data_IF_334179356177
#
_entry.id   IF_334179356177
#
_cell.length_a   1.000
_cell.length_b   1.000
_cell.length_c   1.000
_cell.angle_alpha   90.00
_cell.angle_beta   90.00
_cell.angle_gamma   90.00
#
_symmetry.space_group_name_H-M   'P 1'
#
loop_
_entity.id
_entity.type
_entity.pdbx_description
1 polymer ?
#
# COMPACT_ATOMS: atom_id res chain seq x y z
N UNK A 1 1.50 -22.36 -8.80
CA UNK A 1 0.28 -21.90 -9.50
C UNK A 1 0.03 -20.27 -8.82
N UNK A 2 -0.01 -19.44 -9.38
CA UNK A 2 0.01 -17.97 -8.44
C UNK A 2 -1.48 -18.00 -7.93
N UNK A 3 -2.41 -17.65 -7.38
CA UNK A 3 -3.94 -17.39 -7.41
C UNK A 3 -4.14 -16.33 -8.28
N UNK A 4 -4.68 -16.70 -9.59
CA UNK A 4 -5.45 -16.17 -10.17
C UNK A 4 -6.69 -14.48 -10.07
N UNK A 5 -7.65 -15.13 -9.37
CA UNK A 5 -8.84 -14.51 -9.07
C UNK A 5 -8.42 -13.76 -7.69
N UNK A 6 -7.80 -12.75 -7.62
CA UNK A 6 -8.06 -11.71 -6.35
C UNK A 6 -9.50 -10.81 -6.80
N UNK A 7 -10.48 -11.01 -6.01
CA UNK A 7 -11.44 -10.02 -5.77
C UNK A 7 -11.33 -8.80 -5.17
N UNK A 8 -11.21 -7.64 -6.33
CA UNK A 8 -10.91 -6.35 -5.82
C UNK A 8 -11.61 -6.15 -5.01
N UNK A 9 -11.67 -5.78 -3.34
CA UNK A 9 -12.20 -4.97 -1.90
C UNK A 9 -12.80 -5.84 -1.25
N UNK A 10 -12.01 -5.89 0.02
CA UNK A 10 -12.83 -5.91 1.36
C UNK A 10 -13.03 -4.24 1.50
N UNK A 11 -13.98 -3.59 1.58
CA UNK A 11 -14.92 -2.67 2.03
C UNK A 11 -15.52 -3.35 3.13
N UNK A 12 -14.49 -3.40 4.64
CA UNK A 12 -15.00 -3.16 5.87
C UNK A 12 -14.06 -1.98 6.39
N UNK A 13 -15.21 -0.91 6.00
CA UNK A 13 -14.66 0.27 6.67
C UNK A 13 -15.09 0.45 8.53
N UNK A 14 -13.74 0.12 9.20
CA UNK A 14 -14.10 0.11 10.63
C UNK A 14 -12.79 0.09 11.20
N UNK A 15 -12.83 0.49 12.71
CA UNK A 15 -11.88 0.74 13.71
C UNK A 15 -11.61 -0.54 13.80
N UNK A 16 -12.36 -1.27 13.61
CA UNK A 16 -11.66 -3.08 13.70
C UNK A 16 -9.94 -4.02 12.75
N UNK A 17 -10.15 -3.36 12.26
CA UNK A 17 -9.60 -3.85 10.73
C UNK A 17 -8.15 -2.68 10.67
N UNK A 18 -8.22 -1.35 11.25
CA UNK A 18 -7.89 -0.11 10.83
C UNK A 18 -7.24 0.70 12.11
N UNK A 19 -6.15 1.11 12.56
CA UNK A 19 -5.78 2.08 13.96
C UNK A 19 -5.40 3.16 13.47
N UNK A 20 -5.93 4.15 13.89
CA UNK A 20 -4.88 5.35 13.52
C UNK A 20 -3.65 5.98 14.44
N UNK A 21 -2.25 6.13 14.11
CA UNK A 21 -1.41 5.95 14.55
C UNK A 21 -1.17 7.75 14.57
N UNK A 22 -1.70 8.36 14.16
CA UNK A 22 -1.39 9.72 14.26
C UNK A 22 -0.96 10.12 15.17
N UNK A 23 -1.12 9.96 16.85
CA UNK A 23 -0.52 9.91 18.15
C UNK A 23 0.34 9.47 18.62
N UNK A 24 1.17 8.24 17.60
CA UNK A 24 1.93 7.05 17.53
C UNK A 24 3.53 7.51 16.56
N UNK A 25 3.75 8.51 16.24
CA UNK A 25 4.76 8.72 15.61
C UNK A 25 4.04 8.97 13.83
N UNK A 26 2.87 8.66 13.53
CA UNK A 26 1.93 8.64 12.67
C UNK A 26 2.13 7.29 12.08
N UNK A 27 0.60 7.84 10.47
CA UNK A 27 0.73 6.60 9.97
C UNK A 27 -0.77 5.43 10.55
N UNK A 28 -0.92 4.21 10.17
CA UNK A 28 -1.91 3.59 9.82
C UNK A 28 -1.62 1.91 10.36
N UNK A 29 -1.67 1.37 11.59
CA UNK A 29 -1.89 0.27 11.85
C UNK A 29 -2.92 -0.81 11.18
N UNK A 30 -3.15 -2.13 10.28
CA UNK A 30 -3.82 -3.07 10.03
C UNK A 30 -3.65 -4.23 10.87
N UNK A 31 -4.62 -4.32 11.62
CA UNK A 31 -4.46 -5.89 12.02
C UNK A 31 -4.44 -7.09 11.60
N UNK A 32 -4.04 -7.97 11.38
CA UNK A 32 -3.59 -9.35 10.44
C UNK A 32 -4.80 -10.46 10.41
N UNK A 33 -5.92 -10.14 9.80
CA UNK A 33 -6.93 -10.38 10.06
C UNK A 33 -7.08 -12.24 10.05
N UNK A 34 -5.94 -12.89 9.85
CA UNK A 34 -6.07 -14.05 9.49
C UNK A 34 -6.21 -14.40 8.36
N UNK A 35 -6.17 -16.15 8.32
CA UNK A 35 -7.08 -16.74 7.47
C UNK A 35 -8.40 -17.63 7.87
N UNK A 36 -9.27 -17.16 6.72
CA UNK A 36 -10.52 -17.32 7.28
C UNK A 36 -11.37 -16.66 5.89
N UNK A 37 -12.42 -16.12 6.67
CA UNK A 37 -13.26 -15.44 5.27
C UNK A 37 -12.66 -14.15 4.29
N UNK A 38 -11.19 -14.49 5.03
CA UNK A 38 -10.02 -13.04 4.19
C UNK A 38 -9.23 -13.53 3.36
N UNK A 39 -8.76 -15.12 3.15
CA UNK A 39 -8.16 -15.64 2.45
C UNK A 39 -7.74 -15.52 0.82
N UNK A 40 -8.66 -14.67 0.49
CA UNK A 40 -8.89 -14.54 -1.06
C UNK A 40 -8.61 -13.00 -1.72
N UNK A 41 -8.59 -12.04 -0.08
CA UNK A 41 -8.56 -11.07 -0.15
C UNK A 41 -7.40 -9.89 -0.36
N UNK A 42 -7.13 -8.76 -1.49
CA UNK A 42 -6.20 -8.13 -1.04
C UNK A 42 -6.59 -6.66 -0.26
N UNK A 43 -5.67 -6.40 0.94
CA UNK A 43 -6.00 -5.27 1.35
C UNK A 43 -5.44 -4.03 0.79
N UNK A 44 -5.93 -2.99 0.82
CA UNK A 44 -5.17 -1.53 0.24
C UNK A 44 -5.43 -0.76 1.11
N UNK A 45 -4.49 0.03 1.41
CA UNK A 45 -3.67 1.40 2.16
C UNK A 45 -4.06 2.40 1.05
N UNK A 46 -5.17 3.37 0.75
CA UNK A 46 -4.96 4.23 0.11
C UNK A 46 -4.62 5.66 1.02
N UNK A 47 -3.49 6.73 0.40
CA UNK A 47 -2.95 8.05 0.52
C UNK A 47 -4.50 8.69 -0.31
N UNK A 48 -4.55 9.89 0.68
CA UNK A 48 -5.77 10.86 -0.37
C UNK A 48 -5.12 10.92 -2.02
N UNK A 49 -6.08 11.10 -2.96
CA UNK A 49 -5.56 11.10 -4.32
C UNK A 49 -5.20 12.56 -4.49
N UNK A 50 -4.01 12.48 -5.76
CA UNK A 50 -3.29 13.98 -6.58
C UNK A 50 -3.39 14.40 -7.70
N UNK A 51 -3.96 15.23 -8.11
CA UNK A 51 -3.84 15.52 -9.54
C UNK A 51 -2.07 15.29 -9.80
N UNK A 52 -2.42 14.84 -11.23
CA UNK A 52 -1.16 14.32 -11.79
C UNK A 52 -0.10 15.82 -12.37
N UNK A 53 0.77 16.02 -11.84
CA UNK A 53 1.81 17.41 -12.79
C UNK A 53 1.96 17.19 -13.96
N UNK A 54 1.34 18.40 -14.68
CA UNK A 54 1.24 18.36 -15.94
C UNK A 54 3.15 18.26 -16.76
N UNK A 55 4.00 18.04 -15.62
CA UNK A 55 5.46 17.86 -16.80
C UNK A 55 5.39 16.39 -16.00
N UNK A 56 4.82 15.23 -15.29
CA UNK A 56 5.42 14.30 -15.00
C UNK A 56 5.51 13.19 -15.64
N UNK A 57 7.00 12.94 -15.75
CA UNK A 57 7.45 11.89 -16.80
C UNK A 57 7.36 10.34 -16.44
N UNK A 58 6.60 9.90 -15.23
CA UNK A 58 6.49 8.65 -14.64
C UNK A 58 6.04 9.06 -13.28
N UNK A 59 6.09 7.86 -12.94
CA UNK A 59 5.55 7.95 -10.86
C UNK A 59 6.29 6.63 -10.14
N UNK A 60 6.37 6.78 -8.92
CA UNK A 60 7.33 6.41 -7.80
C UNK A 60 5.66 6.42 -6.94
N UNK A 61 5.62 4.69 -5.83
CA UNK A 61 4.91 4.94 -4.78
C UNK A 61 6.51 4.41 -3.94
N UNK A 62 6.56 4.65 -2.61
CA UNK A 62 7.05 4.86 -1.36
C UNK A 62 6.07 4.50 0.21
N UNK A 63 6.07 3.45 0.78
CA UNK A 63 5.87 3.39 2.19
C UNK A 63 6.63 2.53 3.20
N UNK A 64 6.41 3.34 4.31
CA UNK A 64 7.57 1.92 5.32
C UNK A 64 6.44 1.12 5.88
N UNK A 65 6.59 -0.22 6.55
CA UNK A 65 5.80 -1.03 6.96
C UNK A 65 6.70 -2.06 7.85
N UNK A 66 6.45 -2.53 9.05
CA UNK A 66 6.62 -3.12 9.85
C UNK A 66 5.79 -4.09 10.66
N UNK A 67 5.67 -5.10 11.39
CA UNK A 67 5.08 -6.19 12.19
C UNK A 67 5.23 -5.50 13.60
N UNK A 68 3.79 -4.89 14.22
CA UNK A 68 3.94 -4.82 15.27
C UNK A 68 2.89 -5.48 16.33
N UNK A 69 3.02 -5.61 17.29
CA UNK A 69 1.94 -6.28 18.30
C UNK A 69 0.84 -5.69 18.48
N UNK A 70 -0.30 -5.87 17.97
CA UNK A 70 -2.16 -5.81 18.22
C UNK A 70 -2.06 -5.37 20.17
N UNK A 71 -2.10 -6.17 20.86
CA UNK A 71 -1.53 -6.41 22.10
C UNK A 71 -0.54 -5.78 22.46
N UNK A 72 0.24 -4.96 22.78
CA UNK A 72 1.30 -4.60 23.47
C UNK A 72 1.69 -4.95 24.67
N UNK A 73 0.73 -5.72 25.13
CA UNK A 73 0.87 -6.63 26.58
C UNK A 73 1.08 -7.91 26.28
N UNK A 74 0.49 -8.52 25.43
CA UNK A 74 0.12 -9.87 24.94
C UNK A 74 1.33 -10.73 24.43
N UNK A 75 1.48 -11.84 24.44
CA UNK A 75 2.55 -12.32 23.67
C UNK A 75 3.38 -12.31 22.21
N UNK A 76 4.56 -12.21 22.21
CA UNK A 76 4.89 -12.24 21.30
C UNK A 76 4.60 -13.46 19.92
N UNK A 77 3.83 -12.62 18.81
CA UNK A 77 3.43 -14.46 18.03
C UNK A 77 3.77 -13.74 16.64
N UNK A 78 4.91 -12.13 16.38
CA UNK A 78 4.75 -11.81 15.11
C UNK A 78 5.39 -12.95 14.08
N UNK A 79 6.16 -13.85 14.89
CA UNK A 79 6.72 -14.96 13.47
C UNK A 79 5.89 -15.49 13.14
N UNK A 80 4.27 -15.76 13.36
CA UNK A 80 3.61 -16.58 12.89
C UNK A 80 3.08 -15.54 11.80
N UNK A 81 2.81 -14.43 11.45
CA UNK A 81 2.55 -13.84 10.59
C UNK A 81 2.96 -14.28 9.63
N UNK A 82 2.55 -14.10 8.27
CA UNK A 82 2.93 -14.30 6.85
C UNK A 82 2.17 -13.31 6.13
N UNK A 83 2.39 -11.77 6.08
CA UNK A 83 2.10 -10.64 4.99
C UNK A 83 3.21 -10.22 4.32
N UNK A 84 2.53 -10.52 3.03
CA UNK A 84 2.83 -9.79 1.69
C UNK A 84 2.97 -8.55 1.36
N UNK A 85 3.82 -7.43 1.30
CA UNK A 85 3.18 -5.96 0.74
C UNK A 85 4.21 -5.88 -0.83
N UNK A 86 3.57 -4.51 -1.25
CA UNK A 86 3.99 -4.00 -2.37
C UNK A 86 3.57 -2.55 -2.68
N UNK A 87 4.44 -1.62 -3.04
CA UNK A 87 4.07 -0.53 -3.41
C UNK A 87 2.93 -0.58 -4.46
N UNK A 88 1.90 0.20 -4.54
CA UNK A 88 1.48 0.02 -6.05
C UNK A 88 0.81 1.59 -6.28
N UNK A 89 -0.33 1.71 -6.81
CA UNK A 89 -1.06 2.56 -7.15
C UNK A 89 -2.14 2.48 -8.45
N UNK A 90 -2.86 3.67 -8.46
CA UNK A 90 -3.64 3.77 -9.77
C UNK A 90 -3.88 5.09 -10.47
N UNK A 91 -4.33 5.06 -11.63
CA UNK A 91 -4.15 6.33 -12.29
C UNK A 91 -5.75 6.22 -12.45
N UNK A 92 -6.45 7.31 -11.83
CA UNK A 92 -7.94 7.90 -12.53
C UNK A 92 -7.87 8.26 -13.47
N UNK A 93 -9.04 8.38 -14.33
CA UNK A 93 -9.24 9.28 -15.45
C UNK A 93 -9.81 10.30 -14.98
N UNK A 94 -10.30 10.84 -14.05
CA UNK A 94 -10.67 11.72 -13.82
C UNK A 94 -10.81 11.96 -12.21
N UNK A 95 -11.83 13.12 -11.93
CA UNK A 95 -12.01 13.43 -10.42
C UNK A 95 -12.90 12.53 -9.95
N UNK A 96 -14.02 12.83 -10.43
CA UNK A 96 -15.82 11.96 -10.42
C UNK A 96 -15.26 10.48 -11.00
N UNK A 97 -14.39 9.97 -10.93
CA UNK A 97 -14.09 8.49 -10.71
C UNK A 97 -13.44 7.62 -9.67
N UNK A 98 -12.94 8.78 -9.02
CA UNK A 98 -12.58 8.94 -7.84
C UNK A 98 -13.21 8.48 -6.92
N UNK A 99 -14.64 8.97 -6.65
CA UNK A 99 -15.77 8.79 -5.85
C UNK A 99 -17.14 8.09 -6.62
N UNK A 100 -17.00 7.72 -7.91
CA UNK A 100 -17.44 7.11 -8.69
C UNK A 100 -17.31 5.12 -9.00
N UNK A 101 -18.01 4.42 -9.96
CA UNK A 101 -17.65 3.41 -10.09
C UNK A 101 -16.27 3.34 -10.82
N UNK A 102 -15.36 2.32 -10.47
CA UNK A 102 -14.26 2.15 -10.86
C UNK A 102 -14.44 0.69 -11.93
N UNK A 103 -13.54 0.87 -12.90
CA UNK A 103 -13.42 -0.21 -14.18
C UNK A 103 -12.20 -0.33 -14.66
N UNK A 104 -11.38 -1.12 -14.41
CA UNK A 104 -10.02 -0.75 -14.48
C UNK A 104 -9.86 -1.91 -16.42
N UNK A 105 -9.44 -0.80 -16.97
CA UNK A 105 -9.02 -0.60 -18.06
C UNK A 105 -9.44 0.23 -19.16
N UNK A 106 -11.08 0.76 -18.13
CA UNK A 106 -11.65 2.15 -19.00
C UNK A 106 -11.63 3.29 -18.12
N UNK A 107 -11.68 3.49 -16.93
CA UNK A 107 -11.66 4.53 -16.11
C UNK A 107 -10.46 4.54 -15.45
N UNK A 108 -10.16 3.60 -14.91
CA UNK A 108 -8.94 3.21 -13.74
C UNK A 108 -7.84 2.42 -14.12
N UNK A 109 -6.58 2.66 -14.62
CA UNK A 109 -5.51 2.05 -15.20
C UNK A 109 -4.65 1.93 -13.67
N UNK A 110 -4.04 0.41 -13.78
CA UNK A 110 -2.81 0.20 -12.44
C UNK A 110 -1.85 1.12 -13.11
N UNK A 111 -1.12 1.91 -12.00
CA UNK A 111 0.06 2.44 -12.35
C UNK A 111 1.26 1.77 -12.75
N UNK A 112 0.94 0.34 -11.48
CA UNK A 112 1.60 -0.71 -11.09
C UNK A 112 2.12 -0.75 -9.81
N UNK A 113 2.54 -2.34 -10.02
CA UNK A 113 2.84 -2.94 -8.41
C UNK A 113 4.34 -3.41 -8.65
N UNK A 114 4.63 -3.36 -7.32
CA UNK A 114 6.21 -3.55 -6.66
C UNK A 114 6.29 -4.79 -6.63
N UNK A 115 7.49 -5.21 -6.23
CA UNK A 115 8.05 -6.95 -5.93
C UNK A 115 7.08 -7.12 -4.30
N UNK A 116 6.06 -8.01 -4.46
CA UNK A 116 5.83 -8.34 -3.44
C UNK A 116 6.96 -9.13 -2.51
N UNK A 117 7.22 -8.31 -1.36
CA UNK A 117 8.01 -8.89 -0.25
C UNK A 117 7.35 -9.04 1.68
N UNK A 118 8.04 -9.94 2.32
CA UNK A 118 7.72 -10.33 3.89
C UNK A 118 7.68 -8.74 4.10
N UNK A 119 6.68 -8.48 5.13
CA UNK A 119 6.72 -7.94 6.32
C UNK A 119 7.51 -8.57 7.53
N UNK A 120 8.55 -7.40 8.01
CA UNK A 120 9.02 -7.94 8.87
C UNK A 120 9.10 -7.17 10.31
N UNK A 121 9.71 -7.81 11.77
CA UNK A 121 9.92 -6.98 12.99
C UNK A 121 10.01 -5.59 12.29
N UNK A 122 11.20 -5.60 11.94
CA UNK A 122 11.77 -4.20 11.03
C UNK A 122 11.13 -3.54 10.40
N UNK A 123 11.58 -2.35 10.63
CA UNK A 123 10.99 -1.13 9.04
C UNK A 123 11.55 -1.41 7.46
N UNK A 124 10.22 -1.46 7.22
CA UNK A 124 10.98 -1.77 5.55
C UNK A 124 10.72 -0.95 4.63
N UNK A 125 11.22 -0.36 3.64
CA UNK A 125 11.06 0.27 2.30
C UNK A 125 10.06 -0.64 1.44
N UNK A 126 8.84 -0.04 1.38
CA UNK A 126 8.19 -0.39 -0.17
C UNK A 126 8.09 0.62 -0.97
N UNK A 127 8.36 0.14 -2.09
CA UNK A 127 7.86 0.60 -3.33
C UNK A 127 8.00 0.16 -4.77
N UNK A 128 7.44 0.75 -5.87
CA UNK A 128 7.40 0.57 -7.11
C UNK A 128 7.88 1.71 -7.94
N UNK A 129 7.98 2.03 -9.32
CA UNK A 129 8.21 2.87 -10.07
C UNK A 129 8.21 2.75 -11.22
N UNK A 130 7.88 3.65 -12.47
CA UNK A 130 7.73 3.22 -13.92
C UNK A 130 8.92 3.52 -14.38
N UNK A 131 9.82 4.15 -13.41
CA UNK A 131 11.11 5.35 -13.96
C UNK A 131 12.14 4.22 -14.63
N UNK A 132 13.15 4.65 -15.30
CA UNK A 132 14.12 3.86 -15.08
C UNK A 132 15.19 3.73 -14.03
N UNK A 133 16.25 3.37 -13.44
CA UNK A 133 17.57 3.48 -12.68
C UNK A 133 17.84 5.19 -12.75
N UNK A 134 18.27 5.37 -14.28
CA UNK A 134 19.05 6.41 -15.01
C UNK A 134 18.11 7.60 -14.17
N UNK A 135 17.10 7.95 -14.40
CA UNK A 135 16.05 8.94 -14.44
C UNK A 135 15.71 9.02 -13.01
N UNK A 136 16.03 7.88 -11.95
CA UNK A 136 15.43 8.01 -10.72
C UNK A 136 17.02 8.50 -10.21
N UNK A 137 17.83 8.53 -10.29
CA UNK A 137 19.44 8.60 -9.76
C UNK A 137 19.87 10.55 -10.64
N UNK A 138 19.61 10.29 -11.46
CA UNK A 138 18.98 12.38 -12.21
C UNK A 138 17.83 13.04 -11.76
N UNK A 139 17.00 12.21 -10.96
CA UNK A 139 15.99 13.34 -10.27
C UNK A 139 15.33 12.63 -9.28
N UNK A 140 16.18 12.22 -8.25
CA UNK A 140 15.18 11.13 -7.52
C UNK A 140 13.76 11.74 -6.87
N UNK A 141 12.64 11.04 -6.71
CA UNK A 141 11.37 11.36 -6.29
C UNK A 141 11.76 12.10 -4.88
N UNK A 142 11.02 12.98 -5.09
CA UNK A 142 10.65 13.59 -3.35
C UNK A 142 9.80 12.95 -2.47
N UNK A 143 10.29 11.53 -1.99
CA UNK A 143 10.25 10.77 -1.07
C UNK A 143 10.35 11.86 0.92
N UNK A 144 9.87 13.14 0.06
CA UNK A 144 9.62 14.20 1.99
C UNK A 144 9.34 12.66 3.38
N UNK A 145 10.11 12.91 4.27
CA UNK A 145 10.58 12.30 5.51
C UNK A 145 11.57 11.15 5.34
N UNK A 146 12.45 11.27 4.45
CA UNK A 146 13.64 10.45 4.23
C UNK A 146 14.86 11.00 4.26
N UNK A 147 14.87 11.88 4.56
CA UNK A 147 16.26 13.09 5.09
C UNK A 147 15.92 13.62 6.67
N UNK A 148 17.59 13.59 6.66
CA UNK A 148 18.35 13.46 8.64
C UNK A 148 16.81 14.53 9.60
#
# INVERSE_FOLDING_TARGET
>A
MYPTRWIEGTNKDGTEVWRDEATNGGGISMRSIGREDYEGYLWHTWGSPHLIPENAVGAATAFFSRLILDNPNGPDDRDKARILAAGAGDWYKDYATIHGAKYMGVNVTYMGFGRLKYVTREWQLFGWTSLSEAQIRANPPPFIGLGN
#
